data_IF_463639940092
#
_entry.id   IF_463639940092
#
_cell.length_a   1.000
_cell.length_b   1.000
_cell.length_c   1.000
_cell.angle_alpha   90.00
_cell.angle_beta   90.00
_cell.angle_gamma   90.00
#
_symmetry.space_group_name_H-M   'P 1'
#
loop_
_entity.id
_entity.type
_entity.pdbx_description
1 polymer ?
#
# COMPACT_ATOMS: atom_id res chain seq x y z
N UNK A 1 1.69 18.62 -2.49
CA UNK A 1 0.90 17.26 -2.48
C UNK A 1 1.33 16.48 -1.09
N UNK A 2 0.33 16.33 -0.23
CA UNK A 2 0.77 15.57 0.81
C UNK A 2 0.36 14.01 0.79
N UNK A 3 1.24 13.05 0.43
CA UNK A 3 0.62 11.36 -0.11
C UNK A 3 1.19 10.98 1.25
N UNK A 4 0.01 9.75 1.78
CA UNK A 4 0.02 9.04 2.25
C UNK A 4 -0.20 7.70 2.03
N UNK A 5 0.77 6.30 2.55
CA UNK A 5 1.22 5.26 1.71
C UNK A 5 0.52 4.47 2.89
N UNK A 6 -0.17 3.29 2.56
CA UNK A 6 -0.99 2.88 3.48
C UNK A 6 -1.41 1.05 2.94
N UNK A 7 -0.76 -0.07 3.19
CA UNK A 7 -1.22 -1.28 3.47
C UNK A 7 -2.57 -1.19 3.74
N UNK A 8 -3.10 -2.61 3.11
CA UNK A 8 -3.97 -3.30 3.83
C UNK A 8 -4.24 -4.22 4.85
N UNK A 9 -5.27 -4.01 5.52
CA UNK A 9 -4.95 -5.06 6.83
C UNK A 9 -4.89 -6.24 6.93
N UNK A 10 -4.56 -6.85 8.10
CA UNK A 10 -4.39 -8.63 7.78
C UNK A 10 -5.11 -9.18 7.22
N UNK A 11 -4.99 -10.22 6.42
CA UNK A 11 -5.58 -11.64 5.91
C UNK A 11 -5.12 -12.47 6.34
N UNK A 12 -5.76 -13.91 5.91
CA UNK A 12 -5.62 -14.76 6.32
C UNK A 12 -4.26 -15.54 5.61
N UNK A 13 -4.18 -14.93 3.88
CA UNK A 13 -2.92 -15.57 3.36
C UNK A 13 -1.54 -14.55 4.24
N UNK A 14 -1.58 -13.24 4.95
CA UNK A 14 -0.72 -12.64 5.47
C UNK A 14 -0.23 -13.83 7.04
N UNK A 15 -1.14 -14.08 7.24
CA UNK A 15 -1.39 -15.01 8.68
C UNK A 15 -0.37 -16.29 8.09
N UNK A 16 -1.03 -17.15 7.73
CA UNK A 16 -0.38 -18.39 6.76
C UNK A 16 0.86 -18.08 5.95
N UNK A 17 1.34 -17.00 5.97
CA UNK A 17 2.40 -16.57 4.90
C UNK A 17 2.49 -17.18 3.48
N UNK A 18 1.01 -17.07 2.95
CA UNK A 18 0.68 -17.48 1.66
C UNK A 18 0.24 -16.49 0.32
N UNK A 19 1.18 -16.86 -0.23
CA UNK A 19 0.87 -15.36 -1.73
C UNK A 19 -0.51 -15.93 -1.89
N UNK A 20 -1.69 -14.95 -1.60
CA UNK A 20 -2.90 -14.99 -1.87
C UNK A 20 -3.28 -14.17 -2.72
N UNK A 21 -4.72 -14.55 -3.66
CA UNK A 21 -5.42 -13.61 -4.66
C UNK A 21 -5.71 -12.69 -4.09
N UNK A 22 -6.86 -12.03 -4.91
CA UNK A 22 -7.53 -11.23 -5.00
C UNK A 22 -8.95 -11.37 -4.22
N UNK A 23 -9.05 -12.65 -3.71
CA UNK A 23 -10.66 -13.10 -3.12
C UNK A 23 -9.94 -13.27 -1.21
N UNK A 24 -8.54 -12.66 -0.89
CA UNK A 24 -8.58 -13.15 0.18
C UNK A 24 -8.68 -11.90 1.10
N UNK A 25 -9.73 -11.80 1.99
CA UNK A 25 -10.27 -11.33 2.98
C UNK A 25 -9.99 -10.18 3.98
N UNK A 26 -9.99 -9.43 4.73
CA UNK A 26 -9.72 -9.09 5.88
C UNK A 26 -9.84 -10.09 7.30
N UNK A 27 -9.11 -10.59 7.80
CA UNK A 27 -9.35 -11.17 9.02
C UNK A 27 -10.31 -10.12 10.09
N UNK A 28 -10.62 -10.56 11.20
CA UNK A 28 -10.86 -9.92 12.42
C UNK A 28 -10.05 -8.69 12.65
N UNK A 29 -9.06 -9.16 13.15
CA UNK A 29 -7.73 -8.56 13.30
C UNK A 29 -7.43 -7.40 12.22
N UNK A 30 -7.76 -7.64 11.28
CA UNK A 30 -7.38 -6.82 9.88
C UNK A 30 -8.26 -5.71 9.79
N UNK A 31 -9.57 -6.34 10.38
CA UNK A 31 -10.63 -5.22 10.17
C UNK A 31 -10.30 -4.10 11.62
N UNK A 32 -10.20 -4.43 12.49
CA UNK A 32 -9.40 -3.79 14.04
C UNK A 32 -8.39 -2.78 13.32
N UNK A 33 -7.32 -3.26 12.44
CA UNK A 33 -6.36 -2.50 11.98
C UNK A 33 -6.69 -1.16 11.08
N UNK A 34 -7.33 -1.65 10.13
CA UNK A 34 -8.56 -0.53 9.43
C UNK A 34 -9.13 -0.02 10.12
N UNK A 35 -9.70 0.57 11.39
CA UNK A 35 -10.38 0.99 12.24
C UNK A 35 -9.32 1.75 12.89
N UNK A 36 -8.11 1.15 13.62
CA UNK A 36 -7.24 1.98 13.78
C UNK A 36 -6.73 3.27 12.89
N UNK A 37 -6.42 2.35 11.83
CA UNK A 37 -5.65 3.57 11.12
C UNK A 37 -6.77 4.67 10.77
N UNK A 38 -7.92 4.19 10.58
CA UNK A 38 -8.94 4.99 9.84
C UNK A 38 -9.07 5.94 10.96
N UNK A 39 -9.21 5.60 12.24
CA UNK A 39 -8.95 6.68 13.62
C UNK A 39 -7.93 7.96 14.03
N UNK A 40 -6.63 6.99 13.23
CA UNK A 40 -5.50 7.81 13.35
C UNK A 40 -5.57 8.95 12.22
N UNK A 41 -6.22 8.86 11.65
CA UNK A 41 -6.28 9.64 10.16
C UNK A 41 -7.72 10.59 9.98
N UNK A 42 -8.28 10.60 10.73
CA UNK A 42 -9.61 11.26 11.14
C UNK A 42 -9.19 12.92 11.31
N UNK A 43 -8.55 13.28 11.59
CA UNK A 43 -8.60 14.89 11.73
C UNK A 43 -7.85 15.54 10.31
N UNK A 44 -6.86 14.89 9.58
CA UNK A 44 -6.22 15.02 8.54
C UNK A 44 -7.68 15.14 7.40
N UNK A 45 -7.53 16.39 6.44
CA UNK A 45 -8.56 16.83 5.39
C UNK A 45 -8.26 16.48 4.19
N UNK A 46 -8.61 15.04 3.74
CA UNK A 46 -8.35 14.17 3.20
C UNK A 46 -9.49 14.18 1.54
N UNK A 47 -8.42 14.72 0.58
CA UNK A 47 -9.09 15.50 -0.76
C UNK A 47 -9.33 13.75 -1.70
N UNK A 48 -8.73 13.13 -1.68
CA UNK A 48 -8.67 11.38 -2.15
C UNK A 48 -8.08 10.43 -1.56
N UNK A 49 -8.74 9.17 -2.02
CA UNK A 49 -8.35 7.94 -1.51
C UNK A 49 -8.36 7.06 -2.70
N UNK A 50 -7.29 6.73 -2.74
CA UNK A 50 -7.09 5.99 -4.25
C UNK A 50 -7.12 4.93 -3.80
N UNK A 51 -7.51 3.37 -4.07
CA UNK A 51 -7.71 2.04 -3.66
C UNK A 51 -6.83 1.35 -4.64
N UNK A 52 -6.49 0.20 -4.26
CA UNK A 52 -6.22 -1.35 -5.07
C UNK A 52 -7.73 -1.58 -5.17
N UNK A 53 -8.30 -2.34 -6.61
CA UNK A 53 -9.45 -3.00 -6.79
C UNK A 53 -9.47 -4.28 -5.90
N UNK A 54 -8.56 -4.54 -4.99
CA UNK A 54 -7.99 -6.16 -4.35
C UNK A 54 -8.98 -6.24 -2.95
N UNK A 55 -10.56 -6.94 -2.35
CA UNK A 55 -10.67 -6.79 -1.66
C UNK A 55 -10.54 -6.59 -0.65
N UNK A 56 -9.53 -7.06 0.07
CA UNK A 56 -8.70 -6.29 1.25
C UNK A 56 -8.37 -5.00 1.18
N UNK A 57 -7.91 -4.50 0.24
CA UNK A 57 -7.44 -2.85 0.06
C UNK A 57 -8.56 -2.12 -0.28
N UNK A 58 -9.55 -2.79 -0.76
CA UNK A 58 -10.78 -2.19 -0.79
C UNK A 58 -11.58 -1.79 0.87
N UNK A 59 -11.67 -3.00 1.23
CA UNK A 59 -12.03 -3.12 2.48
C UNK A 59 -11.57 -1.95 3.65
N UNK A 60 -10.15 -1.62 3.76
CA UNK A 60 -9.10 -0.95 4.31
C UNK A 60 -9.86 0.23 3.70
N UNK A 61 -9.49 0.94 2.77
CA UNK A 61 -10.30 2.41 2.02
C UNK A 61 -11.10 2.77 2.10
N UNK A 62 -12.19 1.73 2.51
CA UNK A 62 -14.02 1.65 2.70
C UNK A 62 -13.78 2.40 4.25
N UNK A 63 -13.03 1.51 5.00
CA UNK A 63 -13.16 2.31 6.92
C UNK A 63 -12.72 3.29 6.63
N UNK A 64 -11.54 3.57 5.84
CA UNK A 64 -11.20 5.10 6.11
C UNK A 64 -12.06 6.12 5.72
N UNK A 65 -12.67 5.58 4.68
CA UNK A 65 -13.64 6.85 3.90
C UNK A 65 -14.15 7.38 4.74
N UNK A 66 -15.01 6.13 6.07
CA UNK A 66 -16.20 6.70 6.42
C UNK A 66 -16.11 8.08 7.62
N UNK A 67 -14.69 8.20 7.42
CA UNK A 67 -13.91 9.77 8.54
C UNK A 67 -14.25 11.22 7.45
N UNK A 68 -14.01 10.64 5.99
CA UNK A 68 -13.88 11.87 5.38
C UNK A 68 -14.77 11.45 3.86
N UNK A 69 -15.90 12.05 4.23
CA UNK A 69 -17.41 11.92 3.03
C UNK A 69 -17.01 12.69 2.38
N UNK A 70 -16.24 13.29 2.10
CA UNK A 70 -16.13 14.98 1.28
C UNK A 70 -14.68 14.16 -0.19
N UNK A 71 -14.22 13.30 0.80
CA UNK A 71 -13.21 12.80 -0.04
C UNK A 71 -13.33 11.57 -1.31
N UNK A 72 -12.75 12.21 -2.36
CA UNK A 72 -13.11 11.56 -3.88
C UNK A 72 -12.36 10.33 -3.50
N UNK A 73 -13.42 9.07 -4.09
CA UNK A 73 -12.80 7.53 -3.35
C UNK A 73 -12.66 6.81 -4.94
N UNK A 74 -11.38 6.71 -5.52
CA UNK A 74 -10.82 6.21 -6.73
C UNK A 74 -10.06 4.62 -6.84
N UNK A 75 -10.94 4.16 -7.65
CA UNK A 75 -10.81 2.42 -7.82
C UNK A 75 -9.17 3.05 -8.77
N UNK A 76 -8.22 2.15 -8.17
CA UNK A 76 -6.45 2.59 -9.62
C UNK A 76 -6.12 1.17 -9.89
N UNK A 77 -6.02 0.24 -11.08
CA UNK A 77 -5.29 -0.59 -11.30
C UNK A 77 -3.92 -0.94 -11.07
N UNK A 78 -3.14 0.45 -11.45
CA UNK A 78 -1.89 0.78 -10.61
C UNK A 78 -1.43 0.15 -9.42
N UNK A 79 -2.43 -0.11 -8.54
CA UNK A 79 -2.41 -0.14 -7.06
C UNK A 79 -2.68 -1.37 -6.79
N UNK A 80 -2.86 -2.53 -7.90
CA UNK A 80 -2.85 -4.07 -7.31
C UNK A 80 -1.49 -3.90 -6.53
N UNK A 81 -1.34 -5.36 -6.09
CA UNK A 81 -0.25 -6.67 -5.81
C UNK A 81 0.08 -6.72 -6.82
N UNK A 82 1.78 -7.08 -7.19
CA UNK A 82 2.65 -7.52 -8.49
C UNK A 82 1.83 -8.98 -8.23
N UNK A 83 1.36 -9.27 -10.02
CA UNK A 83 1.24 -10.45 -10.53
C UNK A 83 2.04 -11.57 -10.03
N UNK A 84 1.57 -12.72 -9.19
CA UNK A 84 2.32 -13.56 -8.68
C UNK A 84 2.18 -14.85 -9.35
N UNK A 85 1.33 -14.96 -10.70
CA UNK A 85 1.65 -15.87 -11.58
C UNK A 85 1.68 -17.13 -11.12
N UNK A 86 2.75 -18.30 -11.10
CA UNK A 86 2.97 -19.40 -10.61
C UNK A 86 3.41 -19.79 -8.80
N UNK A 87 3.42 -18.55 -8.61
CA UNK A 87 3.69 -18.32 -7.47
C UNK A 87 2.37 -18.58 -6.58
N UNK A 88 1.08 -18.11 -6.99
CA UNK A 88 0.13 -17.91 -6.21
C UNK A 88 -0.54 -18.72 -5.66
N UNK A 89 -0.63 -18.80 -4.43
CA UNK A 89 -0.97 -20.21 -3.18
C UNK A 89 0.45 -20.69 -2.80
N UNK A 90 1.36 -20.44 -3.36
CA UNK A 90 2.73 -20.90 -2.56
C UNK A 90 2.87 -20.10 -1.26
N UNK A 91 3.60 -21.04 -0.10
CA UNK A 91 3.83 -20.09 1.46
C UNK A 91 5.22 -19.32 0.84
N UNK A 92 5.34 -18.25 1.32
CA UNK A 92 6.39 -17.41 0.73
C UNK A 92 7.81 -17.38 0.52
N UNK A 93 8.31 -18.76 1.66
CA UNK A 93 9.63 -19.44 1.75
C UNK A 93 9.28 -20.24 1.05
N UNK A 94 8.64 -20.94 0.11
CA UNK A 94 8.92 -21.81 -0.88
C UNK A 94 9.10 -20.90 -2.67
N UNK A 95 9.27 -19.74 -2.61
CA UNK A 95 9.56 -19.13 -3.60
C UNK A 95 10.84 -18.79 -3.51
N UNK A 96 11.61 -18.43 -4.75
CA UNK A 96 12.74 -17.83 -5.25
C UNK A 96 12.89 -16.27 -5.98
N UNK A 97 12.82 -15.30 -4.82
CA UNK A 97 12.14 -14.28 -4.94
C UNK A 97 13.51 -13.49 -5.99
N UNK A 98 14.60 -14.16 -5.95
CA UNK A 98 15.85 -13.54 -7.06
C UNK A 98 16.17 -14.29 -8.23
N UNK A 99 14.87 -15.27 -8.52
CA UNK A 99 14.81 -15.81 -9.66
C UNK A 99 13.19 -16.20 -10.16
N UNK A 100 13.37 -15.28 -10.76
CA UNK A 100 11.45 -14.22 -10.98
C UNK A 100 11.01 -15.18 -12.04
N UNK A 101 10.01 -16.20 -12.63
CA UNK A 101 9.29 -16.85 -13.34
C UNK A 101 8.85 -15.46 -14.90
N UNK A 102 9.01 -15.40 -15.44
CA UNK A 102 8.30 -14.29 -16.48
C UNK A 102 6.55 -14.33 -16.46
N UNK A 103 5.91 -15.17 -15.90
CA UNK A 103 4.62 -15.04 -15.32
C UNK A 103 4.35 -14.29 -14.04
N UNK A 104 5.20 -14.39 -13.19
CA UNK A 104 5.50 -13.10 -12.18
C UNK A 104 6.02 -11.78 -12.49
N UNK A 105 4.92 -10.86 -11.89
CA UNK A 105 5.64 -9.03 -11.87
C UNK A 105 7.19 -9.00 -11.86
N UNK A 106 8.02 -8.34 -12.33
CA UNK A 106 9.21 -7.97 -11.71
C UNK A 106 9.25 -6.38 -11.07
N UNK A 107 10.20 -6.26 -10.36
CA UNK A 107 10.40 -4.95 -9.85
C UNK A 107 10.32 -3.67 -10.95
N UNK A 108 10.96 -4.03 -12.32
CA UNK A 108 11.07 -2.40 -12.96
C UNK A 108 9.42 -2.22 -12.99
N UNK A 109 8.39 -3.67 -13.63
CA UNK A 109 7.32 -3.52 -13.92
C UNK A 109 6.13 -2.87 -12.77
N UNK A 110 6.56 -3.07 -11.28
CA UNK A 110 6.22 -2.35 -10.39
C UNK A 110 6.68 -0.81 -9.81
N UNK A 111 7.58 -0.48 -10.39
CA UNK A 111 8.42 0.65 -10.72
C UNK A 111 7.51 1.73 -11.48
N UNK A 112 6.81 1.13 -12.83
CA UNK A 112 6.44 2.10 -14.11
C UNK A 112 5.29 2.17 -13.41
N UNK A 113 4.49 1.02 -12.47
CA UNK A 113 3.09 1.32 -12.30
C UNK A 113 2.73 2.84 -11.43
N UNK A 114 4.30 2.33 -10.43
CA UNK A 114 3.98 3.30 -8.97
C UNK A 114 4.58 4.55 -9.63
N UNK A 115 5.25 5.08 -10.85
CA UNK A 115 5.38 6.36 -11.39
C UNK A 115 4.16 7.05 -11.82
N UNK A 116 3.70 6.05 -12.52
CA UNK A 116 2.30 6.82 -13.27
C UNK A 116 0.94 6.69 -11.98
N UNK A 117 1.02 5.93 -10.90
CA UNK A 117 -0.05 6.18 -10.05
C UNK A 117 0.70 7.69 -9.45
N UNK A 118 1.57 7.69 -8.69
CA UNK A 118 2.21 8.93 -8.29
C UNK A 118 2.15 10.09 -9.23
N UNK A 119 2.19 10.32 -10.37
CA UNK A 119 2.07 11.38 -11.13
C UNK A 119 0.78 11.69 -11.43
N UNK A 120 -0.39 10.26 -11.84
CA UNK A 120 -1.81 10.86 -11.94
C UNK A 120 -2.21 11.32 -10.72
N UNK A 121 -1.57 11.39 -9.26
CA UNK A 121 -2.36 11.72 -8.33
C UNK A 121 -1.89 13.38 -8.18
N UNK A 122 -0.19 13.27 -8.32
CA UNK A 122 0.48 15.00 -8.52
C UNK A 122 -0.60 15.81 -9.50
N UNK A 123 -0.78 15.56 -10.51
CA UNK A 123 -1.74 16.44 -11.65
C UNK A 123 -3.12 16.38 -11.08
N UNK A 124 -3.34 15.64 -10.34
CA UNK A 124 -4.89 15.69 -9.84
C UNK A 124 -5.16 16.53 -8.67
N UNK A 125 -4.52 16.66 -7.86
CA UNK A 125 -3.87 16.76 -6.58
C UNK A 125 -3.18 17.81 -6.05
N UNK A 126 -2.86 18.59 -7.35
CA UNK A 126 -0.91 19.45 -6.45
C UNK A 126 -0.99 19.88 -5.18
N UNK A 127 -1.65 20.39 -4.64
CA UNK A 127 -1.71 21.07 -3.08
C UNK A 127 -2.72 19.91 -2.44
N UNK A 128 -3.44 18.69 -3.02
CA UNK A 128 -4.12 18.02 -2.03
C UNK A 128 -3.27 17.23 -0.79
N UNK A 129 -3.91 16.41 -0.07
CA UNK A 129 -3.52 15.41 0.57
C UNK A 129 -4.34 13.89 -0.01
N UNK A 130 -3.65 13.47 -0.19
CA UNK A 130 -4.08 12.12 -1.15
C UNK A 130 -3.63 10.14 -0.18
N UNK A 131 -4.54 9.89 0.27
CA UNK A 131 -4.37 8.11 0.59
C UNK A 131 -4.14 7.55 -0.66
N UNK A 132 -2.94 6.57 -0.67
CA UNK A 132 -2.71 5.09 -1.39
C UNK A 132 -2.80 3.97 -0.35
N UNK A 133 -4.01 3.33 -0.46
CA UNK A 133 -4.27 1.97 0.03
C UNK A 133 -4.10 1.27 -0.66
N UNK A 134 -3.04 0.07 -0.48
CA UNK A 134 -2.76 -1.16 -1.73
C UNK A 134 -1.80 -2.11 -1.33
N UNK A 135 -0.67 -2.30 -1.24
CA UNK A 135 -0.16 -4.26 -0.89
C UNK A 135 1.03 -3.66 -0.95
N UNK A 136 2.15 -4.94 -0.18
CA UNK A 136 3.73 -4.75 -0.11
C UNK A 136 3.97 -4.33 -1.14
N UNK A 137 4.52 -5.24 -2.59
CA UNK A 137 5.69 -4.91 -3.72
C UNK A 137 4.89 -3.72 -4.62
N UNK A 138 3.86 -3.05 -4.53
CA UNK A 138 3.75 -1.85 -5.03
C UNK A 138 4.11 -0.82 -4.02
N UNK A 139 3.30 -0.81 -3.15
CA UNK A 139 3.71 0.17 -1.48
C UNK A 139 5.00 -0.34 -1.87
N UNK A 140 6.17 -0.76 -1.77
CA UNK A 140 7.46 -1.11 -2.20
C UNK A 140 7.96 -0.14 -3.56
N UNK A 141 7.39 -0.57 -4.34
CA UNK A 141 7.55 0.07 -5.57
C UNK A 141 7.47 1.96 -5.67
N UNK A 142 6.56 1.96 -4.90
CA UNK A 142 5.95 3.47 -4.77
C UNK A 142 6.98 4.18 -4.35
N UNK A 143 7.53 3.82 -2.93
CA UNK A 143 8.60 4.38 -1.40
C UNK A 143 9.87 4.33 -2.19
N UNK A 144 10.45 3.77 -3.30
CA UNK A 144 11.40 3.77 -4.49
C UNK A 144 11.79 4.61 -5.05
N UNK A 145 10.19 4.75 -6.14
CA UNK A 145 9.83 5.87 -6.66
C UNK A 145 10.61 7.42 -6.19
N UNK A 146 9.35 7.44 -4.66
CA UNK A 146 9.79 8.99 -4.19
C UNK A 146 11.00 9.14 -3.65
N UNK A 147 11.67 7.85 -2.82
CA UNK A 147 12.97 7.64 -3.18
C UNK A 147 14.33 8.10 -3.58
N UNK A 148 13.45 7.95 -5.23
CA UNK A 148 14.78 7.95 -6.68
C UNK A 148 15.67 6.95 -6.52
N UNK A 149 15.16 5.48 -5.59
CA UNK A 149 15.91 4.17 -5.80
C UNK A 149 15.97 3.80 -7.07
N UNK A 150 17.03 2.94 -7.36
CA UNK A 150 17.22 2.08 -8.28
C UNK A 150 15.84 1.06 -8.33
N UNK A 151 14.76 0.77 -9.29
CA UNK A 151 13.85 -0.63 -8.96
C UNK A 151 14.30 -1.46 -8.47
N UNK A 152 15.45 -1.78 -9.09
CA UNK A 152 16.31 -3.52 -8.73
C UNK A 152 17.04 -3.05 -7.38
N UNK A 153 16.92 -2.20 -6.61
CA UNK A 153 17.86 -2.26 -5.11
C UNK A 153 17.03 -3.24 -4.23
N UNK A 154 17.87 -4.02 -3.54
CA UNK A 154 17.60 -5.22 -2.72
C UNK A 154 17.33 -5.20 -1.82
N UNK A 155 17.54 -3.63 -1.46
CA UNK A 155 17.69 -2.96 -0.13
C UNK A 155 15.85 -3.44 0.06
N UNK A 156 15.68 -4.13 1.68
CA UNK A 156 14.20 -3.76 2.44
C UNK A 156 13.63 -2.70 2.49
N UNK A 157 12.46 -2.76 1.64
CA UNK A 157 11.58 -1.83 2.52
C UNK A 157 10.50 -2.61 3.23
N UNK A 158 10.51 -2.24 4.34
CA UNK A 158 9.26 -2.87 5.09
C UNK A 158 8.26 -2.11 5.12
N UNK A 159 6.93 -2.73 5.34
CA UNK A 159 5.90 -2.36 4.54
C UNK A 159 4.56 -3.58 5.86
N UNK A 160 4.07 -2.69 7.58
CA UNK A 160 3.65 -4.00 7.88
C UNK A 160 1.66 -3.02 7.86
N UNK A 161 0.97 -4.80 7.72
CA UNK A 161 -0.46 -3.83 7.51
C UNK A 161 -0.93 -2.55 7.89
N UNK A 162 -1.44 -2.13 7.44
CA UNK A 162 -2.18 -0.78 7.93
C UNK A 162 -0.40 0.30 8.49
N UNK A 163 0.61 -0.22 8.22
CA UNK A 163 1.65 1.16 8.44
C UNK A 163 1.55 2.03 7.34
N UNK A 164 1.53 3.42 8.24
CA UNK A 164 1.43 4.66 7.22
C UNK A 164 2.98 4.94 7.17
N UNK A 165 3.31 5.10 5.56
CA UNK A 165 4.25 6.12 4.85
C UNK A 165 3.50 7.72 4.78
N UNK A 166 4.48 8.72 4.78
CA UNK A 166 3.98 10.20 4.26
C UNK A 166 4.97 10.71 3.80
N UNK A 167 4.95 11.39 2.29
CA UNK A 167 5.83 12.10 1.76
C UNK A 167 4.71 13.37 1.39
N UNK A 168 5.68 14.52 1.32
CA UNK A 168 5.27 15.87 1.27
C UNK A 168 6.42 16.22 0.31
N UNK A 169 5.45 16.31 -1.23
CA UNK A 169 5.33 16.31 -2.21
C UNK A 169 5.58 18.06 -2.94
N UNK A 170 6.51 18.96 -3.24
CA UNK A 170 6.02 19.92 -3.47
C UNK A 170 7.38 21.00 -4.51
N UNK A 171 7.16 21.50 -5.48
CA UNK A 171 7.87 21.65 -6.69
C UNK A 171 9.37 21.33 -6.53
N UNK A 172 9.03 19.95 -7.43
CA UNK A 172 10.11 18.68 -7.67
C UNK A 172 10.63 18.02 -6.60
N UNK A 173 10.37 18.51 -5.33
CA UNK A 173 11.06 18.13 -4.28
C UNK A 173 10.37 17.14 -3.34
N UNK A 174 10.81 16.19 -2.79
CA UNK A 174 10.09 15.01 -2.19
C UNK A 174 10.59 14.92 -0.82
N UNK A 175 10.04 15.03 -0.10
CA UNK A 175 10.43 14.82 1.93
C UNK A 175 9.89 13.52 2.38
N UNK A 176 10.51 12.54 2.79
CA UNK A 176 9.93 11.74 3.75
C UNK A 176 9.43 12.41 5.12
N UNK A 177 8.25 12.18 5.67
CA UNK A 177 7.88 12.75 7.03
C UNK A 177 8.07 11.74 8.07
N UNK A 178 7.36 10.60 7.61
CA UNK A 178 7.03 9.40 8.08
C UNK A 178 6.99 8.18 7.61
N UNK A 179 7.81 6.65 8.22
CA UNK A 179 7.96 5.57 7.40
C UNK A 179 7.28 4.63 7.81
N UNK A 180 6.40 3.43 7.61
CA UNK A 180 6.10 2.29 8.45
C UNK A 180 5.73 2.52 9.51
N UNK A 181 5.13 3.73 10.07
CA UNK A 181 4.41 3.97 11.37
C UNK A 181 3.26 3.42 11.86
N UNK A 182 3.29 2.00 12.57
CA UNK A 182 2.27 1.16 13.25
C UNK A 182 2.18 2.03 14.66
N UNK A 183 2.42 3.39 15.57
CA UNK A 183 1.98 3.32 16.33
C UNK A 183 0.39 3.28 16.77
N UNK A 184 -0.23 3.57 15.91
CA UNK A 184 -1.62 3.22 15.77
C UNK A 184 -2.44 1.82 15.93
N UNK A 185 -1.15 1.10 16.30
CA UNK A 185 -1.62 -0.82 16.66
C UNK A 185 -1.10 -1.36 17.98
N UNK A 186 -0.75 -0.13 18.96
CA UNK A 186 -0.06 -0.72 20.13
C UNK A 186 -0.66 -1.88 20.94
N UNK A 187 -1.83 -1.45 20.92
CA UNK A 187 -2.41 -2.82 21.50
C UNK A 187 -3.22 -3.66 20.67
N UNK A 188 -2.98 -3.76 19.40
CA UNK A 188 -3.90 -4.76 18.35
C UNK A 188 -2.91 -5.77 18.08
N UNK A 189 -1.18 -5.53 17.88
CA UNK A 189 -0.49 -6.38 17.54
C UNK A 189 0.02 -5.94 15.60
N UNK A 190 1.06 -6.25 15.21
CA UNK A 190 1.54 -5.69 13.76
C UNK A 190 1.96 -7.17 13.21
N UNK A 191 1.80 -7.59 12.51
CA UNK A 191 2.53 -8.80 11.71
C UNK A 191 3.52 -8.21 10.47
N UNK A 192 4.84 -7.98 10.89
CA UNK A 192 5.60 -7.81 9.44
C UNK A 192 5.73 -9.11 8.91
N UNK A 193 5.28 -9.20 7.70
CA UNK A 193 5.55 -10.07 6.83
C UNK A 193 6.22 -9.90 5.64
#
# INVERSE_FOLDING_TARGET
MKLIITRHGETEGNVKRILADIDDPLTSKGIEQAEAVSKRLKKERIDAIFSSPFIRAKKTAQIIAKYHPNAKFIINNNLKEGKLGRYLNKKMDEVNWDLLPKDVENRTSLYKRAKKIVNLALNKYPKGIVIFVAHNAINKAIIRYLRKLDPEDKNSILQGNTAISIFQISNGKIKEKLFNCTKHLNKIGNNYV
#
